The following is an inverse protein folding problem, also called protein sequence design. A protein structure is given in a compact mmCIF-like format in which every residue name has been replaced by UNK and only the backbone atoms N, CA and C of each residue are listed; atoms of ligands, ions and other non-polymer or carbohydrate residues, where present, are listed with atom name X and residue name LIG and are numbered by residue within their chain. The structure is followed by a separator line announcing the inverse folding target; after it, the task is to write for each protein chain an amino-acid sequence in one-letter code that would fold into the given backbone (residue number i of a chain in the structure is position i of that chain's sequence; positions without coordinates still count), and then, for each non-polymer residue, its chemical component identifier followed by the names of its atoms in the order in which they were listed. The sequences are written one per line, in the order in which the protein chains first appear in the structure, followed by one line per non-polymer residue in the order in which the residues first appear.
data_IF_035735941705
#
_entry.id   IF_035735941705
#
_cell.length_a   1.000
_cell.length_b   1.000
_cell.length_c   1.000
_cell.angle_alpha   90.00
_cell.angle_beta   90.00
_cell.angle_gamma   90.00
#
_symmetry.space_group_name_H-M   'P 1'
#
loop_
_entity.id
_entity.type
_entity.pdbx_description
1 polymer ?
#
# COMPACT_ATOMS: atom_id res chain seq x y z
N UNK A 1 -9.47 27.18 -5.00
CA UNK A 1 -8.68 26.23 -6.07
C UNK A 1 -8.83 25.23 -6.04
N UNK A 2 -8.59 24.66 -8.06
CA UNK A 2 -9.06 23.95 -8.58
C UNK A 2 -8.38 22.57 -8.13
N UNK A 3 -8.77 21.61 -7.58
CA UNK A 3 -8.50 20.64 -7.28
C UNK A 3 -8.54 19.04 -8.06
N UNK A 4 -7.06 20.12 -8.96
CA UNK A 4 -6.21 19.71 -10.01
C UNK A 4 -5.88 17.80 -9.88
N UNK A 5 -5.57 17.52 -8.72
CA UNK A 5 -5.21 16.30 -8.16
C UNK A 5 -6.09 15.16 -8.38
N UNK A 6 -6.75 15.34 -7.96
CA UNK A 6 -8.20 14.50 -8.26
C UNK A 6 -8.44 13.87 -9.27
N UNK A 7 -8.42 14.49 -10.66
CA UNK A 7 -8.99 14.62 -11.61
C UNK A 7 -7.31 13.87 -12.32
N UNK A 8 -6.81 13.77 -12.15
CA UNK A 8 -5.85 12.75 -12.47
C UNK A 8 -5.72 11.40 -12.07
N UNK A 9 -6.74 10.77 -10.91
CA UNK A 9 -6.91 9.93 -10.25
C UNK A 9 -7.58 9.00 -11.14
N UNK A 10 -7.27 8.06 -11.82
CA UNK A 10 -8.31 6.87 -12.71
C UNK A 10 -9.51 6.06 -12.44
N UNK A 11 -9.98 6.82 -11.21
CA UNK A 11 -11.26 6.51 -10.36
C UNK A 11 -11.85 7.85 -10.27
N UNK A 12 -11.53 9.16 -10.83
CA UNK A 12 -12.17 9.77 -10.89
C UNK A 12 -13.63 9.88 -10.77
N UNK A 13 -14.09 9.41 -11.51
CA UNK A 13 -15.69 9.44 -12.45
C UNK A 13 -16.48 8.82 -11.78
N UNK A 14 -16.14 7.71 -10.70
CA UNK A 14 -16.83 6.55 -10.46
C UNK A 14 -16.47 6.74 -8.78
N UNK A 15 -15.11 7.20 -8.44
CA UNK A 15 -14.84 6.90 -7.12
C UNK A 15 -15.94 8.26 -5.68
N UNK A 16 -16.38 6.88 -4.82
CA UNK A 16 -17.32 7.57 -4.24
C UNK A 16 -16.32 7.87 -2.71
N UNK A 17 -15.15 7.72 -2.77
CA UNK A 17 -14.54 7.89 -1.10
C UNK A 17 -14.78 9.06 -0.74
N UNK A 18 -15.00 9.33 0.65
CA UNK A 18 -15.24 10.67 1.32
C UNK A 18 -13.84 11.35 1.51
N UNK A 19 -13.21 9.89 2.69
CA UNK A 19 -11.49 10.42 2.83
C UNK A 19 -10.85 10.43 1.35
N UNK A 20 -10.26 10.96 0.71
CA UNK A 20 -9.68 10.94 -0.70
C UNK A 20 -8.12 11.81 -0.49
N UNK A 21 -7.09 11.05 -0.20
CA UNK A 21 -5.88 11.48 -0.14
C UNK A 21 -5.13 12.37 -1.38
N UNK A 22 -5.69 12.42 -2.31
CA UNK A 22 -5.49 13.52 -2.99
C UNK A 22 -6.49 14.62 -3.27
N UNK A 23 -6.98 14.84 -1.92
CA UNK A 23 -8.00 15.86 -1.88
C UNK A 23 -7.00 17.08 -0.52
N UNK A 24 -6.85 18.29 -1.32
CA UNK A 24 -6.49 18.90 -0.84
C UNK A 24 -6.61 19.29 0.90
N UNK A 25 -8.16 19.05 1.20
CA UNK A 25 -8.48 18.94 2.61
C UNK A 25 -8.00 17.15 3.40
N UNK A 26 -8.01 16.56 2.84
CA UNK A 26 -7.61 14.99 3.15
C UNK A 26 -7.17 15.19 4.96
N UNK A 27 -6.70 16.42 5.19
CA UNK A 27 -6.58 16.12 7.16
C UNK A 27 -7.87 16.50 7.40
N UNK A 28 -8.64 17.27 7.30
CA UNK A 28 -9.95 18.02 7.59
C UNK A 28 -11.55 16.94 7.57
N UNK A 29 -11.34 15.76 6.67
CA UNK A 29 -11.96 14.97 6.36
C UNK A 29 -12.13 13.86 7.12
N UNK A 30 -13.48 13.48 7.87
CA UNK A 30 -14.00 12.87 9.00
C UNK A 30 -14.19 11.51 8.02
N UNK A 31 -14.44 10.13 8.52
CA UNK A 31 -14.95 9.06 7.58
C UNK A 31 -16.00 9.46 8.64
N UNK A 32 -16.90 9.39 7.62
CA UNK A 32 -18.34 9.28 7.91
C UNK A 32 -18.78 7.01 8.08
N UNK A 33 -19.67 6.93 9.27
CA UNK A 33 -19.54 5.17 9.66
C UNK A 33 -20.67 5.17 9.00
N UNK A 34 -21.33 5.88 8.07
CA UNK A 34 -22.54 5.12 7.13
C UNK A 34 -21.21 4.77 5.54
N UNK A 35 -20.60 5.39 5.32
CA UNK A 35 -20.30 5.66 4.05
C UNK A 35 -19.16 4.09 4.13
N UNK A 36 -19.63 3.36 2.80
CA UNK A 36 -19.36 2.29 2.37
C UNK A 36 -17.98 1.98 1.58
N UNK A 37 -16.93 3.38 1.22
CA UNK A 37 -15.88 3.14 1.20
C UNK A 37 -15.06 4.13 2.01
N UNK A 38 -14.92 3.92 3.23
CA UNK A 38 -14.43 4.06 4.19
C UNK A 38 -12.67 4.73 3.40
N UNK A 39 -12.10 3.98 2.62
CA UNK A 39 -10.48 4.25 2.40
C UNK A 39 -10.26 4.29 0.92
N UNK A 40 -9.82 4.71 0.80
CA UNK A 40 -9.17 4.25 -0.89
C UNK A 40 -8.24 3.46 -1.19
N UNK A 41 -9.04 2.66 -2.57
CA UNK A 41 -8.04 1.70 -2.65
C UNK A 41 -7.34 1.55 -3.99
N UNK A 42 -7.37 2.97 -4.61
CA UNK A 42 -6.30 2.97 -5.57
C UNK A 42 -4.71 3.10 -4.91
N UNK A 43 -3.99 2.19 -5.97
CA UNK A 43 -2.80 1.58 -5.73
C UNK A 43 -1.80 3.00 -4.75
N UNK A 44 -1.32 2.60 -3.63
CA UNK A 44 -0.29 3.85 -3.09
C UNK A 44 1.26 4.14 -4.05
N UNK A 45 1.28 3.29 -5.26
CA UNK A 45 2.36 4.31 -5.97
C UNK A 45 1.93 5.25 -6.93
N UNK A 46 0.77 4.74 -7.48
CA UNK A 46 -0.37 5.72 -8.34
C UNK A 46 -0.59 7.00 -7.35
N UNK A 47 -1.23 7.08 -6.39
CA UNK A 47 -1.17 8.36 -5.34
C UNK A 47 -0.39 9.41 -5.39
N UNK A 48 0.82 8.34 -4.85
CA UNK A 48 2.13 8.78 -4.41
C UNK A 48 3.20 9.56 -6.00
N UNK A 49 2.93 8.90 -6.94
CA UNK A 49 3.28 9.39 -8.43
C UNK A 49 2.28 10.88 -8.75
N UNK A 50 1.08 11.13 -8.43
CA UNK A 50 0.33 11.68 -8.68
C UNK A 50 0.84 12.98 -7.65
N UNK A 51 0.82 12.54 -6.05
CA UNK A 51 1.33 13.77 -5.27
C UNK A 51 2.22 14.25 -5.91
N UNK A 52 3.42 13.47 -6.28
CA UNK A 52 4.24 14.42 -6.59
C UNK A 52 4.80 14.96 -7.14
N UNK A 53 3.58 15.93 -7.91
CA UNK A 53 3.10 16.97 -9.18
C UNK A 53 2.56 17.99 -8.56
N UNK A 54 1.74 17.41 -7.38
CA UNK A 54 1.26 18.69 -6.49
C UNK A 54 1.67 18.84 -5.45
N UNK A 55 2.32 19.48 -4.65
CA UNK A 55 3.12 19.76 -3.24
C UNK A 55 2.38 20.50 -2.55
N UNK A 56 1.19 20.97 -2.84
CA UNK A 56 0.09 21.65 -1.82
C UNK A 56 -0.59 20.11 -1.22
N UNK A 57 -0.27 19.30 -2.19
CA UNK A 57 -1.11 17.84 -0.99
C UNK A 57 -0.90 17.50 0.15
N UNK A 58 -1.61 17.23 1.24
CA UNK A 58 -1.50 16.91 2.31
C UNK A 58 -0.65 15.38 1.93
N UNK A 59 0.67 15.06 2.43
CA UNK A 59 1.39 13.89 2.76
C UNK A 59 1.90 13.55 1.36
N UNK A 60 2.19 14.26 0.61
CA UNK A 60 2.32 14.02 -1.15
C UNK A 60 1.35 12.61 -1.86
N UNK A 61 0.03 12.83 -1.17
CA UNK A 61 -0.86 11.98 -1.69
C UNK A 61 -1.03 10.38 -1.06
N UNK A 62 -0.42 10.48 -0.08
CA UNK A 62 -0.51 9.46 1.08
C UNK A 62 -1.58 9.59 2.01
N UNK A 63 -1.72 8.58 2.84
CA UNK A 63 -2.66 8.09 4.02
C UNK A 63 -1.43 8.67 4.81
N UNK A 64 -1.83 9.22 5.79
CA UNK A 64 -1.20 9.66 7.09
C UNK A 64 -0.45 8.53 8.06
N UNK A 65 -0.36 7.34 7.79
CA UNK A 65 -0.03 5.89 8.08
C UNK A 65 1.20 5.90 7.34
N UNK A 66 0.97 5.79 6.03
CA UNK A 66 1.77 5.62 4.73
C UNK A 66 3.17 6.36 5.04
N UNK A 67 2.64 7.86 5.11
CA UNK A 67 3.77 9.07 5.34
C UNK A 67 4.37 9.00 6.57
N UNK A 68 3.52 8.71 7.45
CA UNK A 68 4.23 8.13 8.91
C UNK A 68 5.66 7.21 8.88
N UNK A 69 5.12 5.78 8.13
CA UNK A 69 6.13 5.14 7.67
C UNK A 69 7.19 5.08 6.39
N UNK A 70 6.85 5.79 5.96
CA UNK A 70 7.93 6.53 4.94
C UNK A 70 9.03 7.60 5.35
N UNK A 71 8.41 8.42 6.21
CA UNK A 71 8.93 9.55 7.14
C UNK A 71 10.36 8.22 8.08
N UNK A 72 9.69 7.67 9.09
CA UNK A 72 10.25 6.73 9.85
C UNK A 72 11.64 5.60 9.31
N UNK A 73 11.37 5.60 7.61
CA UNK A 73 12.43 4.82 6.90
C UNK A 73 13.38 5.73 6.49
N UNK A 74 12.78 6.87 6.11
CA UNK A 74 13.82 8.03 5.78
C UNK A 74 14.65 8.54 6.77
N UNK A 75 14.18 8.67 7.67
CA UNK A 75 14.99 8.75 9.03
C UNK A 75 15.71 8.12 9.72
N UNK A 76 16.05 6.89 9.75
CA UNK A 76 16.61 5.92 9.58
C UNK A 76 18.23 6.07 8.82
N UNK A 77 19.56 5.85 9.89
CA UNK A 77 20.70 5.65 9.47
C UNK A 77 20.43 4.47 8.36
N UNK A 78 21.67 4.51 7.29
CA UNK A 78 21.77 3.48 6.12
C UNK A 78 22.06 2.62 6.79
N UNK A 79 23.32 2.01 7.89
CA UNK A 79 23.41 1.15 8.30
C UNK A 79 21.95 -0.06 8.85
N UNK A 80 20.84 0.77 9.12
CA UNK A 80 20.03 0.16 10.04
C UNK A 80 18.86 -0.28 9.08
N UNK A 81 18.76 0.26 8.13
CA UNK A 81 18.54 0.63 7.13
C UNK A 81 18.57 -1.31 5.94
N UNK A 82 19.85 -0.84 5.76
CA UNK A 82 20.98 -2.12 5.13
C UNK A 82 20.38 -3.51 6.12
N UNK A 83 20.46 -3.63 7.51
CA UNK A 83 20.15 -4.94 8.35
C UNK A 83 18.70 -5.12 8.19
N UNK A 84 17.74 -4.25 7.95
CA UNK A 84 16.15 -4.11 7.96
C UNK A 84 16.09 -5.44 6.21
N UNK A 85 16.82 -4.75 5.29
CA UNK A 85 16.92 -5.31 4.39
C UNK A 85 17.36 -6.69 3.93
N UNK A 86 18.53 -7.15 4.62
CA UNK A 86 19.34 -8.16 4.25
C UNK A 86 18.60 -8.86 5.16
N UNK A 87 17.77 -8.47 6.63
CA UNK A 87 16.92 -9.30 6.99
C UNK A 87 15.33 -9.73 5.99
N UNK A 88 14.83 -8.79 5.89
CA UNK A 88 13.42 -8.91 4.74
C UNK A 88 14.07 -10.25 3.41
N UNK A 89 15.20 -10.17 3.15
CA UNK A 89 16.21 -10.75 1.77
C UNK A 89 16.12 -11.88 2.29
N UNK A 90 16.21 -11.97 3.66
CA UNK A 90 16.84 -13.95 3.90
C UNK A 90 15.41 -14.06 4.38
N UNK A 91 14.18 -13.63 4.73
CA UNK A 91 12.45 -14.14 5.38
C UNK A 91 11.96 -14.36 3.87
N UNK A 92 12.32 -13.50 2.44
CA UNK A 92 12.24 -13.77 1.53
C UNK A 92 11.62 -14.85 0.93
N UNK A 93 13.27 -15.41 1.18
CA UNK A 93 13.69 -16.62 0.16
C UNK A 93 13.56 -17.54 1.05
N UNK A 94 12.94 -17.65 2.63
CA UNK A 94 12.65 -18.88 3.42
C UNK A 94 11.36 -18.94 2.86
N UNK A 95 10.41 -18.15 2.76
CA UNK A 95 9.23 -17.94 2.65
C UNK A 95 8.82 -18.76 1.06
N UNK A 96 9.52 -18.81 0.05
CA UNK A 96 10.06 -19.12 -1.02
C UNK A 96 10.13 -20.25 -1.63
N UNK A 97 11.06 -21.01 -0.39
CA UNK A 97 11.29 -22.42 -0.61
C UNK A 97 10.56 -23.29 0.72
N UNK A 98 9.64 -22.72 1.17
CA UNK A 98 8.28 -23.27 2.00
C UNK A 98 7.45 -23.32 1.10
N UNK A 99 6.78 -22.15 -0.01
CA UNK A 99 6.17 -22.30 -0.95
C UNK A 99 6.55 -23.96 -2.35
N UNK A 100 7.37 -23.82 -2.18
CA UNK A 100 7.82 -24.65 -3.13
C UNK A 100 7.97 -26.25 -2.57
N UNK A 101 8.42 -26.47 -1.54
CA UNK A 101 7.92 -27.31 -0.29
C UNK A 101 6.52 -28.45 -0.79
N UNK A 102 5.97 -27.24 0.06
CA UNK A 102 4.49 -27.41 0.18
C UNK A 102 4.00 -27.70 -1.21
N UNK A 103 4.01 -26.78 -2.18
CA UNK A 103 3.41 -27.46 -3.94
C UNK A 103 4.28 -28.87 -4.14
N UNK A 104 5.35 -29.11 -3.89
CA UNK A 104 6.32 -30.71 -3.67
C UNK A 104 5.21 -31.48 -2.97
N UNK A 105 5.32 -31.80 -1.65
CA UNK A 105 3.70 -32.16 -0.91
C UNK A 105 2.77 -32.43 -1.40
N UNK A 106 1.93 -31.28 -1.91
CA UNK A 106 0.72 -31.55 -2.45
C UNK A 106 0.94 -32.32 -3.96
N UNK A 107 1.89 -32.78 -4.23
CA UNK A 107 1.80 -33.61 -5.88
C UNK A 107 2.01 -34.96 -5.68
N UNK A 108 2.06 -35.22 -4.27
CA UNK A 108 3.06 -36.53 -4.04
C UNK A 108 2.07 -37.25 -2.96
N UNK A 109 0.56 -36.67 -2.74
CA UNK A 109 0.17 -37.11 -1.65
C UNK A 109 -1.23 -37.52 -1.95
N UNK A 110 -1.49 -38.23 -3.21
CA UNK A 110 -2.81 -38.47 -3.82
C UNK A 110 -2.55 -40.04 -4.39
N UNK A 111 -2.58 -41.00 -3.89
CA UNK A 111 -2.79 -42.28 -3.92
C UNK A 111 -2.86 -43.77 -2.98
N UNK A 112 -3.93 -43.80 -1.90
CA UNK A 112 -3.98 -44.79 -1.21
C UNK A 112 -5.13 -45.35 -1.28
N UNK A 113 -6.03 -45.97 -2.10
CA UNK A 113 -7.06 -46.87 -2.48
C UNK A 113 -7.05 -47.72 -1.23
N UNK A 114 -7.90 -47.65 -0.63
CA UNK A 114 -8.16 -48.74 0.69
C UNK A 114 -8.62 -50.06 -0.31
N UNK A 115 -8.44 -50.70 0.29
CA UNK A 115 -9.25 -52.43 0.11
C UNK A 115 -10.29 -51.98 1.36
#
# INVERSE_FOLDING_TARGET
MKDEAFQECPRFLKCSVNKCPLSPDYNFQDSVREDQETKCTLAKSIRSRIGAKYPNLPYGGLTRREYAGKKAWEDKPEEEREIIIERGKKSLKALRSQNENDKRMVMFGGVSSGE
#
